data_IF_895974946083
#
_entry.id   IF_895974946083
#
_cell.length_a   1.000
_cell.length_b   1.000
_cell.length_c   1.000
_cell.angle_alpha   90.00
_cell.angle_beta   90.00
_cell.angle_gamma   90.00
#
_symmetry.space_group_name_H-M   'P 1'
#
loop_
_entity.id
_entity.type
_entity.pdbx_description
1 polymer ?
#
# COMPACT_ATOMS: atom_id res chain seq x y z
N UNK A 1 28.42 87.36 11.41
CA UNK A 1 27.83 88.11 9.98
C UNK A 1 26.46 87.19 9.61
N UNK A 2 25.47 87.84 9.09
CA UNK A 2 24.38 87.78 8.73
C UNK A 2 23.52 86.63 9.27
N UNK A 3 22.17 87.26 9.93
CA UNK A 3 20.49 87.76 9.90
C UNK A 3 20.00 86.67 8.48
N UNK A 4 19.03 86.04 8.95
CA UNK A 4 17.61 86.76 9.31
C UNK A 4 16.87 86.51 8.02
N UNK A 5 15.91 86.24 7.21
CA UNK A 5 14.46 86.95 7.36
C UNK A 5 13.33 86.13 6.96
N UNK A 6 11.92 86.14 7.91
CA UNK A 6 10.99 85.37 7.37
C UNK A 6 10.31 85.46 6.28
N UNK A 7 9.02 85.12 5.97
CA UNK A 7 8.04 85.48 4.90
C UNK A 7 8.00 84.23 4.09
N UNK A 8 6.44 84.06 3.30
CA UNK A 8 4.73 84.30 3.66
C UNK A 8 3.97 83.13 3.19
N UNK A 9 3.62 82.88 3.56
CA UNK A 9 1.65 82.00 2.22
C UNK A 9 1.73 82.05 1.37
N UNK A 10 1.25 81.19 0.16
CA UNK A 10 0.08 81.03 -0.70
C UNK A 10 0.67 80.19 -1.58
N UNK A 11 -0.09 78.65 -2.02
CA UNK A 11 -1.54 78.48 -2.48
C UNK A 11 -1.87 78.20 -3.72
N UNK A 12 -2.64 77.13 -4.01
CA UNK A 12 -2.80 76.48 -5.50
C UNK A 12 -2.01 75.77 -6.38
N UNK A 13 -1.79 74.57 -6.98
CA UNK A 13 -3.01 74.27 -7.19
C UNK A 13 -3.22 72.23 -7.91
N UNK A 14 -4.63 71.97 -7.74
CA UNK A 14 -4.02 70.31 -8.03
C UNK A 14 -3.53 69.93 -9.82
N UNK A 15 -2.83 68.68 -9.58
CA UNK A 15 -3.42 67.56 -10.49
C UNK A 15 -2.72 66.28 -10.30
N UNK A 16 -4.42 65.41 -10.34
CA UNK A 16 -4.17 63.96 -9.79
C UNK A 16 -3.24 62.97 -10.92
N UNK A 17 -2.55 62.33 -10.44
CA UNK A 17 -2.28 61.13 -11.26
C UNK A 17 -2.43 60.29 -10.21
N UNK A 18 -3.68 59.36 -10.56
CA UNK A 18 -4.34 58.14 -10.44
C UNK A 18 -3.19 56.96 -10.03
N UNK A 19 -2.48 56.86 -9.13
CA UNK A 19 -1.97 55.49 -8.93
C UNK A 19 -3.00 54.75 -8.20
N UNK A 20 -3.16 53.43 -9.17
CA UNK A 20 -3.93 52.45 -8.96
C UNK A 20 -2.52 51.47 -8.52
N UNK A 21 -2.07 51.43 -7.43
CA UNK A 21 -1.63 50.41 -6.92
C UNK A 21 -2.36 49.09 -6.73
N UNK A 22 -2.46 48.95 -7.40
CA UNK A 22 -3.32 47.21 -7.16
C UNK A 22 -2.32 46.25 -6.40
N UNK A 23 -2.95 45.71 -4.97
CA UNK A 23 -2.21 44.70 -4.53
C UNK A 23 -3.08 43.63 -4.71
N UNK A 24 -1.95 42.88 -5.82
CA UNK A 24 -2.26 41.66 -6.33
C UNK A 24 -2.07 40.99 -4.84
N UNK A 25 -3.03 40.37 -4.69
CA UNK A 25 -3.25 39.27 -3.68
C UNK A 25 -3.09 37.67 -3.93
N UNK A 26 -1.77 37.47 -3.33
CA UNK A 26 -1.29 36.40 -4.03
C UNK A 26 -2.09 35.23 -3.52
N UNK A 27 -2.91 34.96 -4.08
CA UNK A 27 -3.64 34.04 -3.53
C UNK A 27 -3.01 32.05 -3.44
N UNK A 28 -2.94 32.08 -2.35
CA UNK A 28 -2.13 30.47 -2.49
C UNK A 28 -2.71 29.41 -2.72
N UNK A 29 -3.06 29.16 -3.39
CA UNK A 29 -3.77 28.22 -4.49
C UNK A 29 -3.04 26.95 -3.62
N UNK A 30 -3.18 25.95 -2.67
CA UNK A 30 -3.37 25.33 -2.10
C UNK A 30 -3.40 24.20 -2.93
N UNK A 31 -2.63 23.55 -3.71
CA UNK A 31 -2.78 22.64 -4.34
C UNK A 31 -2.46 21.33 -3.03
N UNK A 32 -3.62 20.91 -3.37
CA UNK A 32 -4.20 19.51 -2.86
C UNK A 32 -3.64 19.32 -3.34
N UNK A 33 -2.49 17.76 -3.78
CA UNK A 33 -2.50 17.26 -5.22
C UNK A 33 -3.63 16.28 -4.94
N UNK A 34 -4.68 15.87 -5.62
CA UNK A 34 -5.78 15.22 -5.88
C UNK A 34 -4.83 13.53 -5.61
N UNK A 35 -4.86 12.87 -4.41
CA UNK A 35 -4.63 11.28 -4.09
C UNK A 35 -5.54 11.05 -5.22
N UNK A 36 -5.47 10.41 -5.89
CA UNK A 36 -5.87 9.13 -7.03
C UNK A 36 -6.61 8.51 -5.37
N UNK A 37 -7.81 8.36 -5.70
CA UNK A 37 -8.48 7.73 -4.86
C UNK A 37 -8.40 6.14 -5.17
N UNK A 38 -8.60 5.28 -4.26
CA UNK A 38 -8.42 3.89 -4.61
C UNK A 38 -10.01 3.27 -5.04
N UNK A 39 -9.95 3.04 -6.55
CA UNK A 39 -11.20 2.83 -7.18
C UNK A 39 -11.06 1.11 -7.40
N UNK A 40 -12.04 0.80 -6.72
CA UNK A 40 -12.35 -0.68 -6.67
C UNK A 40 -13.41 -0.87 -7.64
N UNK A 41 -13.70 -2.00 -8.07
CA UNK A 41 -14.79 -2.60 -9.26
C UNK A 41 -15.58 -3.52 -8.34
N UNK A 42 -16.82 -2.71 -8.24
CA UNK A 42 -18.29 -3.31 -7.41
C UNK A 42 -17.89 -4.62 -8.36
N UNK A 43 -18.58 -6.03 -6.94
CA UNK A 43 -18.95 -7.21 -6.95
C UNK A 43 -20.23 -7.54 -6.86
N UNK A 44 -20.71 -8.53 -6.70
CA UNK A 44 -21.72 -8.85 -5.66
C UNK A 44 -21.67 -8.98 -4.19
N UNK A 45 -22.75 -8.91 -3.70
CA UNK A 45 -22.98 -9.15 -2.10
C UNK A 45 -23.19 -10.53 -2.17
N UNK A 46 -22.44 -11.20 -0.92
CA UNK A 46 -22.55 -13.03 -0.56
C UNK A 46 -22.34 -12.93 0.41
N UNK A 47 -23.40 -14.14 1.17
CA UNK A 47 -23.15 -14.59 2.77
C UNK A 47 -21.58 -15.02 3.10
N UNK A 48 -21.07 -14.67 3.95
CA UNK A 48 -19.60 -15.60 4.08
C UNK A 48 -20.39 -16.75 5.47
N UNK A 49 -19.81 -17.50 4.84
CA UNK A 49 -20.09 -19.13 5.13
C UNK A 49 -19.12 -19.46 6.53
N UNK A 50 -18.51 -19.39 6.19
CA UNK A 50 -16.83 -19.53 7.51
C UNK A 50 -15.33 -18.98 7.08
N UNK A 51 -15.26 -18.53 7.92
CA UNK A 51 -13.67 -18.30 8.15
C UNK A 51 -12.86 -19.28 7.56
N UNK A 52 -11.91 -19.30 6.63
CA UNK A 52 -11.09 -20.73 6.55
C UNK A 52 -9.93 -20.32 7.01
N UNK A 53 -9.02 -18.75 6.97
CA UNK A 53 -7.79 -18.91 7.84
C UNK A 53 -8.13 -17.32 8.24
N UNK A 54 -7.06 -17.11 8.45
CA UNK A 54 -6.84 -15.32 9.23
C UNK A 54 -6.54 -14.41 7.78
N UNK A 55 -6.55 -14.85 6.27
CA UNK A 55 -7.13 -14.06 5.17
C UNK A 55 -8.41 -14.76 3.90
N UNK A 56 -8.82 -15.57 4.26
CA UNK A 56 -9.45 -16.46 3.58
C UNK A 56 -10.76 -16.64 3.94
N UNK A 57 -12.28 -16.05 3.02
CA UNK A 57 -13.37 -16.91 3.71
C UNK A 57 -14.16 -17.23 2.58
N UNK A 58 -15.04 -18.31 2.51
CA UNK A 58 -15.73 -19.13 2.55
C UNK A 58 -16.90 -18.74 2.21
N UNK A 59 -17.48 -18.00 0.61
CA UNK A 59 -19.02 -17.67 0.63
C UNK A 59 -20.01 -18.98 0.19
N UNK A 60 -21.14 -17.81 0.02
CA UNK A 60 -22.71 -18.93 0.04
C UNK A 60 -22.64 -19.87 -1.58
N UNK A 61 -21.79 -19.32 -2.96
CA UNK A 61 -21.95 -19.49 -3.66
C UNK A 61 -20.52 -20.98 -3.85
N UNK A 62 -19.56 -21.22 -2.81
CA UNK A 62 -18.86 -22.01 -2.47
C UNK A 62 -17.31 -21.70 -3.06
N UNK A 63 -17.38 -20.35 -3.64
CA UNK A 63 -16.16 -19.69 -3.58
C UNK A 63 -15.28 -19.26 -2.83
N UNK A 64 -14.18 -19.14 -2.50
CA UNK A 64 -12.92 -18.33 -1.54
C UNK A 64 -12.32 -17.04 -2.24
N UNK A 65 -12.84 -16.11 -1.18
CA UNK A 65 -12.37 -15.12 -1.33
C UNK A 65 -11.12 -14.86 -0.25
N UNK A 66 -9.99 -14.59 -0.83
CA UNK A 66 -8.58 -13.98 -0.43
C UNK A 66 -8.76 -12.31 -0.22
N UNK A 67 -8.36 -12.12 1.30
CA UNK A 67 -8.26 -10.63 1.50
C UNK A 67 -6.88 -9.93 1.19
N UNK A 68 -7.29 -9.81 -0.26
CA UNK A 68 -5.82 -8.92 -1.00
C UNK A 68 -5.57 -7.50 0.10
N UNK A 69 -4.06 -7.49 -0.11
CA UNK A 69 -3.64 -6.29 0.60
C UNK A 69 -3.44 -6.13 2.63
N UNK A 70 -3.90 -7.63 2.77
CA UNK A 70 -4.22 -7.69 4.55
C UNK A 70 -3.10 -9.05 4.51
N UNK A 71 -2.23 -8.58 5.01
CA UNK A 71 -1.12 -9.96 5.05
C UNK A 71 -1.12 -10.45 6.73
N UNK A 72 -2.21 -11.20 6.74
CA UNK A 72 -1.91 -11.98 8.21
C UNK A 72 -1.03 -12.50 8.98
N UNK A 73 -0.88 -12.65 9.92
CA UNK A 73 0.25 -13.74 10.82
C UNK A 73 -0.07 -14.86 10.20
N UNK A 74 1.37 -16.26 10.14
CA UNK A 74 0.84 -17.48 9.79
C UNK A 74 2.17 -18.05 10.73
N UNK A 75 1.78 -19.33 11.24
CA UNK A 75 2.47 -20.30 12.11
C UNK A 75 3.82 -20.37 11.45
N UNK A 76 5.36 -20.08 11.47
CA UNK A 76 6.46 -20.57 11.36
C UNK A 76 6.77 -21.72 10.96
N UNK A 77 5.75 -22.62 12.01
CA UNK A 77 5.75 -24.02 11.98
C UNK A 77 5.05 -25.00 11.35
N UNK A 78 5.19 -25.40 9.78
CA UNK A 78 4.07 -25.94 9.21
C UNK A 78 3.84 -27.40 9.75
N UNK A 79 4.57 -27.91 10.46
CA UNK A 79 4.79 -29.18 11.05
C UNK A 79 2.93 -29.66 11.46
N UNK A 80 2.75 -31.04 11.41
CA UNK A 80 1.21 -31.20 11.98
C UNK A 80 1.35 -31.28 13.36
N UNK A 81 2.61 -31.07 14.26
CA UNK A 81 2.20 -31.26 15.69
C UNK A 81 2.99 -29.42 16.22
N UNK A 82 2.75 -28.50 15.48
CA UNK A 82 3.45 -27.17 15.73
C UNK A 82 2.35 -26.61 16.73
N UNK A 83 2.67 -25.95 17.28
CA UNK A 83 1.65 -25.50 18.63
C UNK A 83 0.80 -24.40 18.13
N UNK A 84 -0.30 -24.09 18.35
CA UNK A 84 -0.96 -22.73 18.01
C UNK A 84 -0.21 -21.62 17.84
N UNK A 85 -0.19 -20.45 17.17
CA UNK A 85 0.72 -19.42 16.91
C UNK A 85 -0.51 -17.97 17.28
N UNK A 86 -0.33 -17.36 18.59
CA UNK A 86 -1.34 -16.59 19.28
C UNK A 86 -1.41 -15.64 17.84
N UNK A 87 -0.51 -15.19 17.24
CA UNK A 87 -0.77 -14.15 16.89
C UNK A 87 -1.50 -14.85 15.26
N UNK A 88 -1.72 -15.69 15.00
CA UNK A 88 -2.74 -16.47 13.85
C UNK A 88 -3.93 -16.64 14.25
N UNK A 89 -4.03 -17.13 15.66
CA UNK A 89 -5.44 -17.58 16.15
C UNK A 89 -6.17 -16.16 16.37
N UNK A 90 -5.47 -15.00 16.76
CA UNK A 90 -5.85 -13.85 17.14
C UNK A 90 -6.88 -12.60 15.80
N UNK A 91 -6.08 -13.33 14.81
CA UNK A 91 -6.14 -12.85 13.97
C UNK A 91 -7.67 -13.68 12.52
N UNK A 92 -7.58 -14.32 12.74
CA UNK A 92 -8.81 -15.43 12.55
C UNK A 92 -9.63 -14.97 13.24
N UNK A 93 -9.81 -14.89 15.09
CA UNK A 93 -10.96 -14.42 15.87
C UNK A 93 -11.27 -13.45 15.20
N UNK A 94 -10.46 -11.99 14.86
CA UNK A 94 -10.97 -11.18 14.64
C UNK A 94 -11.46 -10.84 13.47
N UNK A 95 -11.64 -11.77 11.75
CA UNK A 95 -11.73 -11.96 11.06
C UNK A 95 -13.21 -12.43 10.93
N UNK A 96 -13.02 -13.58 11.89
CA UNK A 96 -14.96 -14.06 12.14
C UNK A 96 -15.52 -13.02 12.87
N UNK A 97 -14.88 -12.21 13.87
CA UNK A 97 -16.18 -11.29 14.54
C UNK A 97 -16.54 -10.34 13.53
N UNK A 98 -15.47 -10.27 12.50
CA UNK A 98 -15.99 -9.02 11.35
C UNK A 98 -16.92 -9.61 10.29
N UNK A 99 -16.77 -10.73 9.82
CA UNK A 99 -17.31 -11.21 8.90
C UNK A 99 -18.35 -12.50 9.06
N UNK A 100 -18.01 -13.14 10.33
CA UNK A 100 -18.67 -14.57 10.12
C UNK A 100 -20.25 -14.68 10.40
N UNK A 101 -21.11 -15.57 9.50
CA UNK A 101 -22.68 -15.29 9.52
C UNK A 101 -22.84 -14.08 8.81
N UNK A 102 -22.22 -12.94 8.34
CA UNK A 102 -22.65 -11.53 7.74
C UNK A 102 -22.34 -11.80 5.90
N UNK A 103 -23.34 -10.98 5.37
CA UNK A 103 -23.15 -10.30 4.04
C UNK A 103 -21.73 -9.78 4.00
N UNK A 104 -21.43 -9.68 3.06
CA UNK A 104 -20.18 -8.50 2.13
C UNK A 104 -20.24 -8.58 0.93
N UNK A 105 -20.00 -6.80 0.82
CA UNK A 105 -19.87 -6.32 -0.90
C UNK A 105 -18.73 -6.85 -0.75
N UNK A 106 -18.26 -7.62 -2.29
CA UNK A 106 -17.17 -7.99 -2.90
C UNK A 106 -16.82 -6.81 -3.55
N UNK A 107 -15.39 -6.36 -3.69
CA UNK A 107 -14.70 -5.33 -4.68
C UNK A 107 -13.60 -5.73 -5.42
N UNK A 108 -13.48 -5.40 -6.26
CA UNK A 108 -11.90 -6.59 -6.81
C UNK A 108 -11.00 -5.43 -7.87
N UNK A 109 -9.76 -5.23 -8.50
CA UNK A 109 -9.13 -4.66 -8.57
C UNK A 109 -8.14 -5.47 -9.27
N UNK A 110 -7.61 -5.27 -10.62
CA UNK A 110 -6.75 -6.05 -10.82
C UNK A 110 -6.83 -7.61 -11.24
N UNK A 111 -5.84 -8.43 -10.97
CA UNK A 111 -5.52 -9.76 -10.88
C UNK A 111 -7.52 -10.30 -10.17
N UNK A 112 -8.20 -10.94 -11.12
CA UNK A 112 -9.24 -11.37 -10.21
C UNK A 112 -9.18 -12.81 -9.13
N UNK A 113 -8.06 -13.54 -9.63
CA UNK A 113 -8.10 -15.21 -8.82
C UNK A 113 -6.51 -15.26 -8.89
N UNK A 114 -6.11 -16.02 -7.65
CA UNK A 114 -4.91 -16.80 -6.91
C UNK A 114 -4.77 -17.91 -8.28
N UNK A 115 -3.32 -18.48 -7.99
CA UNK A 115 -3.08 -20.35 -8.80
C UNK A 115 -3.90 -20.93 -8.14
N UNK A 116 -4.68 -20.87 -6.93
CA UNK A 116 -5.16 -22.28 -6.18
C UNK A 116 -7.11 -21.65 -6.67
N UNK A 117 -7.11 -20.60 -7.19
CA UNK A 117 -8.64 -20.35 -8.16
C UNK A 117 -9.50 -19.58 -6.93
N UNK A 118 -8.74 -19.18 -5.50
CA UNK A 118 -9.55 -17.89 -5.05
C UNK A 118 -9.88 -16.70 -5.62
N UNK A 119 -10.70 -15.84 -5.29
CA UNK A 119 -10.94 -14.54 -5.62
C UNK A 119 -10.21 -13.33 -4.91
N UNK A 120 -9.25 -12.74 -5.49
CA UNK A 120 -8.64 -11.48 -4.68
C UNK A 120 -9.76 -10.58 -4.87
N UNK A 121 -10.07 -10.11 -3.65
CA UNK A 121 -10.91 -9.08 -3.40
C UNK A 121 -10.34 -8.40 -2.09
N UNK A 122 -11.71 -7.11 -1.73
CA UNK A 122 -11.70 -6.25 -0.73
C UNK A 122 -13.25 -6.58 -0.73
N UNK A 123 -13.41 -6.91 0.85
CA UNK A 123 -14.40 -7.30 1.53
C UNK A 123 -15.19 -5.76 2.34
N UNK A 124 -16.32 -5.77 2.97
CA UNK A 124 -17.02 -4.34 3.00
C UNK A 124 -17.96 -5.30 3.82
N UNK A 125 -18.47 -5.57 5.15
CA UNK A 125 -19.39 -5.10 5.55
C UNK A 125 -20.61 -3.92 6.05
N UNK A 126 -21.54 -3.90 5.77
CA UNK A 126 -22.67 -3.18 6.39
C UNK A 126 -23.01 -3.11 8.45
N UNK A 127 -22.45 -2.20 9.19
CA UNK A 127 -22.79 -2.10 10.61
C UNK A 127 -23.38 -1.01 11.10
N UNK A 128 -24.54 -0.92 11.31
CA UNK A 128 -24.97 0.28 11.91
C UNK A 128 -25.53 1.29 11.22
N UNK A 129 -25.39 1.30 9.85
CA UNK A 129 -25.86 1.70 8.77
C UNK A 129 -24.35 2.44 7.91
N UNK A 130 -23.34 1.80 8.36
CA UNK A 130 -22.01 2.29 8.09
C UNK A 130 -21.26 1.31 7.15
N UNK A 131 -20.61 1.63 6.41
CA UNK A 131 -19.90 0.43 5.45
C UNK A 131 -18.58 0.63 5.91
N UNK A 132 -18.42 -0.78 6.75
CA UNK A 132 -16.50 -1.11 6.99
C UNK A 132 -16.11 -1.79 6.48
N UNK A 133 -14.56 -1.73 5.64
CA UNK A 133 -13.58 -2.17 5.06
C UNK A 133 -12.72 -3.25 5.89
N UNK A 134 -13.13 -4.27 5.66
CA UNK A 134 -12.79 -5.49 6.54
C UNK A 134 -11.62 -5.21 6.28
N UNK A 135 -10.47 -5.57 5.38
CA UNK A 135 -9.08 -5.06 5.39
C UNK A 135 -8.63 -4.11 6.48
N UNK A 136 -9.15 -2.53 6.12
CA UNK A 136 -9.18 -2.06 7.10
C UNK A 136 -8.51 -1.86 8.90
N UNK A 137 -9.68 -2.05 8.92
CA UNK A 137 -9.63 -2.87 10.41
C UNK A 137 -9.10 -4.08 10.78
N UNK A 138 -8.97 -4.71 10.09
CA UNK A 138 -8.17 -6.00 10.02
C UNK A 138 -6.75 -5.17 10.28
N UNK A 139 -6.09 -4.38 9.25
CA UNK A 139 -4.69 -3.25 9.33
C UNK A 139 -4.88 -2.55 10.94
N UNK A 140 -5.74 -2.09 10.70
CA UNK A 140 -5.94 -0.88 11.99
C UNK A 140 -5.99 -1.23 13.36
N UNK A 141 -6.44 -2.58 13.50
CA UNK A 141 -6.12 -3.35 14.92
C UNK A 141 -4.87 -4.18 15.07
N UNK A 142 -4.09 -4.13 13.63
CA UNK A 142 -2.80 -4.76 14.21
C UNK A 142 -2.91 -6.23 14.01
N UNK A 143 -3.53 -7.36 13.34
CA UNK A 143 -4.49 -8.15 12.71
C UNK A 143 -3.64 -8.83 11.68
N UNK A 144 -3.06 -7.74 10.39
CA UNK A 144 -2.17 -7.44 9.52
C UNK A 144 -1.61 -7.05 8.67
N UNK A 145 -0.76 -6.97 7.82
CA UNK A 145 0.21 -6.13 7.47
C UNK A 145 -0.34 -5.70 6.16
N UNK A 146 0.03 -4.38 5.64
CA UNK A 146 -0.17 -4.06 4.40
C UNK A 146 0.51 -4.51 3.50
N UNK A 147 0.01 -4.87 2.06
CA UNK A 147 0.84 -5.79 1.31
C UNK A 147 0.39 -5.81 -0.27
N UNK A 148 1.04 -5.85 -1.26
CA UNK A 148 0.68 -5.87 -2.62
C UNK A 148 1.06 -7.27 -3.02
N UNK A 149 0.50 -7.93 -4.11
CA UNK A 149 0.96 -8.94 -5.28
C UNK A 149 1.76 -8.33 -6.15
N UNK A 150 2.72 -8.95 -6.92
CA UNK A 150 2.82 -8.48 -8.41
C UNK A 150 1.63 -7.89 -9.32
N UNK A 151 1.02 -7.01 -9.69
CA UNK A 151 0.20 -6.69 -10.63
C UNK A 151 -1.06 -6.67 -9.93
N UNK A 152 -0.90 -6.33 -8.63
CA UNK A 152 -2.01 -5.94 -7.37
C UNK A 152 -2.00 -5.24 -6.35
N UNK A 153 -1.58 -3.90 -6.10
CA UNK A 153 -1.22 -2.97 -5.24
C UNK A 153 -2.14 -1.75 -5.14
N UNK A 154 -3.39 -2.42 -5.70
CA UNK A 154 -4.59 -1.33 -5.62
C UNK A 154 -5.02 -0.80 -3.68
N UNK A 155 -5.13 0.18 -3.96
CA UNK A 155 -5.59 0.43 -2.43
C UNK A 155 -4.39 0.81 -1.48
N UNK A 156 -2.66 0.34 -1.87
CA UNK A 156 -2.05 0.44 -0.88
C UNK A 156 -1.68 1.70 0.13
N UNK A 157 -2.00 3.04 -0.38
CA UNK A 157 -1.62 4.02 0.55
C UNK A 157 -3.06 4.55 1.65
N UNK A 158 -3.87 3.41 1.05
CA UNK A 158 -5.08 3.15 1.82
C UNK A 158 -5.07 2.36 3.10
N UNK A 159 -4.73 1.12 2.54
CA UNK A 159 -4.26 0.00 3.45
C UNK A 159 -3.07 0.22 4.33
N UNK A 160 -2.00 1.11 3.86
CA UNK A 160 -0.92 2.01 5.19
C UNK A 160 -1.42 2.44 5.89
N UNK A 161 -2.47 3.36 5.60
CA UNK A 161 -2.84 4.30 6.38
C UNK A 161 -3.54 3.76 8.01
N UNK A 162 -4.05 2.47 7.35
CA UNK A 162 -5.24 1.84 8.42
C UNK A 162 -4.06 0.81 9.39
N UNK A 163 -2.73 0.30 8.72
CA UNK A 163 -2.20 0.02 9.31
C UNK A 163 -1.13 0.68 10.24
N UNK A 164 -0.82 1.76 9.59
CA UNK A 164 -0.04 3.03 10.37
C UNK A 164 -0.73 3.21 12.05
N UNK A 165 -2.10 2.73 12.29
CA UNK A 165 -2.71 3.35 13.54
C UNK A 165 -2.21 1.92 14.21
N UNK A 166 -2.17 0.93 13.98
CA UNK A 166 -1.72 -0.49 14.91
C UNK A 166 -0.17 0.07 14.84
N UNK A 167 0.58 0.72 14.06
CA UNK A 167 1.99 0.71 14.26
C UNK A 167 2.16 2.04 15.23
N UNK A 168 1.37 3.31 15.52
CA UNK A 168 1.19 4.33 16.44
C UNK A 168 1.10 4.07 17.77
N UNK A 169 -0.09 2.71 18.20
CA UNK A 169 -0.22 1.69 18.97
C UNK A 169 0.19 1.53 19.48
N UNK A 170 1.26 0.27 18.91
CA UNK A 170 2.41 -0.84 19.49
C UNK A 170 1.15 -1.78 19.53
N UNK A 171 -0.06 -2.05 18.76
CA UNK A 171 -1.32 -2.69 18.56
C UNK A 171 -1.19 -4.01 17.79
N UNK A 172 -1.67 -5.48 18.52
CA UNK A 172 -1.50 -6.44 17.56
C UNK A 172 -0.25 -7.00 17.62
N UNK A 173 -0.03 -7.03 16.37
CA UNK A 173 1.33 -7.51 15.04
C UNK A 173 2.68 -6.95 15.62
N UNK A 174 2.36 -5.39 15.80
CA UNK A 174 3.22 -4.11 15.71
C UNK A 174 3.71 -3.86 17.37
N UNK A 175 3.27 -4.54 18.57
CA UNK A 175 3.40 -4.72 19.76
C UNK A 175 4.62 -6.05 19.79
N UNK A 176 5.03 -6.91 18.94
CA UNK A 176 5.75 -7.95 18.97
C UNK A 176 7.35 -7.79 18.06
N UNK A 177 8.18 -7.82 18.93
CA UNK A 177 9.76 -8.10 18.15
C UNK A 177 9.99 -8.95 16.95
N UNK A 178 8.34 -9.85 16.70
CA UNK A 178 8.49 -10.54 15.52
C UNK A 178 8.22 -10.13 14.19
N UNK A 179 7.39 -9.06 14.35
CA UNK A 179 6.90 -7.92 13.33
C UNK A 179 7.35 -6.49 13.47
N UNK A 180 8.25 -6.39 14.38
CA UNK A 180 8.82 -4.45 14.23
C UNK A 180 9.99 -4.74 13.01
N UNK A 181 9.76 -3.00 12.96
CA UNK A 181 10.98 -2.61 11.44
C UNK A 181 12.10 -3.04 11.43
N UNK A 182 13.07 -3.97 10.72
CA UNK A 182 14.40 -4.55 10.40
C UNK A 182 15.12 -3.38 10.31
N UNK A 183 16.31 -3.60 10.55
CA UNK A 183 17.72 -2.26 10.67
C UNK A 183 17.80 -3.17 9.05
N UNK A 184 18.13 -2.09 8.04
CA UNK A 184 18.54 -2.49 6.94
C UNK A 184 20.39 -2.54 7.05
N UNK A 185 20.88 -2.42 8.43
CA UNK A 185 22.36 -3.15 8.52
C UNK A 185 22.47 -4.06 9.41
N UNK A 186 21.39 -5.23 9.72
CA UNK A 186 21.42 -6.30 10.39
C UNK A 186 21.09 -7.40 9.41
N UNK A 187 22.20 -7.13 8.60
CA UNK A 187 22.21 -8.15 7.02
C UNK A 187 22.31 -9.52 7.48
N UNK A 188 22.92 -10.16 8.31
CA UNK A 188 22.17 -11.27 8.98
C UNK A 188 21.32 -11.95 9.73
N UNK A 189 20.22 -11.36 9.80
CA UNK A 189 18.90 -11.41 10.40
C UNK A 189 18.00 -11.10 9.49
N UNK A 190 18.24 -10.13 8.03
CA UNK A 190 17.46 -10.41 7.01
C UNK A 190 17.21 -11.47 6.17
N UNK A 191 18.88 -12.15 5.94
CA UNK A 191 19.55 -13.15 5.30
C UNK A 191 18.16 -14.59 5.78
N UNK A 192 18.16 -14.56 7.79
CA UNK A 192 17.62 -15.30 7.93
C UNK A 192 15.95 -15.53 7.84
N UNK A 193 15.71 -14.43 7.80
CA UNK A 193 14.37 -14.18 7.31
C UNK A 193 13.65 -13.84 5.49
N UNK A 194 14.93 -14.44 4.76
CA UNK A 194 14.64 -15.15 3.15
C UNK A 194 13.01 -15.53 3.39
N UNK A 195 12.60 -15.28 2.05
CA UNK A 195 11.09 -15.82 1.79
C UNK A 195 9.97 -15.07 2.90
N UNK A 196 10.35 -14.01 3.13
CA UNK A 196 9.38 -14.29 4.28
C UNK A 196 9.37 -12.29 3.87
N UNK A 197 7.63 -11.72 3.92
CA UNK A 197 7.55 -10.29 4.12
C UNK A 197 8.08 -9.41 5.09
N UNK A 198 8.45 -8.36 5.02
CA UNK A 198 9.87 -7.68 6.17
C UNK A 198 9.08 -6.13 5.52
N UNK A 199 9.28 -5.30 7.15
CA UNK A 199 9.65 -3.52 6.74
C UNK A 199 10.82 -3.06 6.93
N UNK A 200 11.95 -2.57 6.18
CA UNK A 200 13.19 -2.72 6.39
C UNK A 200 13.51 -1.29 6.42
N UNK A 201 14.17 -0.16 7.59
CA UNK A 201 14.09 0.70 7.41
C UNK A 201 15.53 0.80 7.95
N UNK A 202 16.30 1.79 6.59
CA UNK A 202 17.81 2.50 7.03
C UNK A 202 18.22 3.58 6.42
N UNK A 203 19.39 4.07 6.53
CA UNK A 203 20.07 5.42 5.82
C UNK A 203 20.53 5.21 4.23
N UNK A 204 19.91 5.45 3.38
CA UNK A 204 20.27 5.22 1.67
C UNK A 204 21.99 5.81 1.72
N UNK A 205 22.60 4.96 1.44
CA UNK A 205 24.12 5.35 0.78
C UNK A 205 24.23 5.96 -0.41
N UNK A 206 23.68 5.11 -1.35
CA UNK A 206 23.57 5.21 -2.99
C UNK A 206 22.32 5.32 -3.70
N UNK A 207 21.86 5.56 -4.37
CA UNK A 207 21.19 5.63 -6.12
C UNK A 207 22.25 4.95 -7.11
N UNK A 208 21.88 4.06 -7.30
CA UNK A 208 22.51 3.52 -8.62
C UNK A 208 21.32 3.28 -9.96
N UNK A 209 21.97 4.27 -10.62
CA UNK A 209 20.69 3.53 -12.26
C UNK A 209 21.87 2.54 -13.09
N UNK A 210 20.85 1.14 -13.74
CA UNK A 210 21.99 0.95 -14.70
C UNK A 210 20.90 0.20 -15.35
N UNK A 211 21.40 -0.39 -16.77
CA UNK A 211 20.43 -0.60 -17.84
C UNK A 211 19.06 -1.38 -17.56
N UNK A 212 19.81 -2.55 -16.60
CA UNK A 212 18.85 -3.29 -16.01
C UNK A 212 18.01 -3.06 -14.90
N UNK A 213 18.52 -1.98 -14.00
CA UNK A 213 18.10 -1.81 -12.80
C UNK A 213 18.08 -0.22 -12.03
N UNK A 214 17.31 0.16 -11.35
CA UNK A 214 17.69 1.55 -10.16
C UNK A 214 17.81 0.27 -9.44
N UNK A 215 19.21 0.91 -8.41
CA UNK A 215 19.32 0.02 -6.78
C UNK A 215 19.24 1.34 -6.21
N UNK A 216 18.75 0.84 -4.61
CA UNK A 216 18.85 1.96 -3.72
C UNK A 216 19.59 1.06 -2.67
N UNK A 217 20.79 1.52 -2.42
CA UNK A 217 21.76 0.87 -1.32
C UNK A 217 21.72 1.49 -0.60
N UNK A 218 22.03 0.55 0.83
CA UNK A 218 21.97 0.93 2.14
C UNK A 218 23.08 0.41 2.82
N UNK A 219 24.18 0.66 2.12
CA UNK A 219 25.43 0.38 2.39
C UNK A 219 26.37 0.25 1.10
N UNK A 220 27.76 0.63 2.02
CA UNK A 220 29.26 0.60 0.47
C UNK A 220 29.29 -1.11 -0.45
N UNK A 221 29.17 -2.08 0.46
CA UNK A 221 28.90 -2.98 -0.10
C UNK A 221 27.90 -4.12 -0.94
N UNK A 222 27.66 -3.54 -1.65
CA UNK A 222 26.50 -4.00 -2.50
C UNK A 222 26.41 -5.53 -2.64
N UNK A 223 27.27 -6.11 -2.66
CA UNK A 223 27.26 -7.37 -2.64
C UNK A 223 26.97 -8.48 -1.05
N UNK A 224 27.20 -7.87 -0.12
CA UNK A 224 26.69 -8.45 1.34
C UNK A 224 25.60 -7.47 2.19
N UNK A 225 25.72 -5.96 1.43
CA UNK A 225 24.65 -5.22 2.29
C UNK A 225 23.09 -5.00 1.65
N UNK A 226 22.51 -4.51 2.52
CA UNK A 226 20.93 -4.35 2.07
C UNK A 226 20.60 -4.13 0.44
N UNK A 227 19.76 -3.98 -0.12
CA UNK A 227 19.62 -3.85 -1.44
C UNK A 227 18.14 -3.79 -1.27
N UNK A 228 17.67 -2.63 -2.28
CA UNK A 228 16.13 -2.91 -3.12
C UNK A 228 16.60 -2.13 -4.53
N UNK A 229 15.68 -2.62 -5.41
CA UNK A 229 15.84 -2.72 -6.70
C UNK A 229 14.73 -2.28 -7.75
N UNK A 230 14.70 -1.79 -8.52
CA UNK A 230 13.12 -1.43 -9.12
C UNK A 230 13.86 -1.48 -10.57
N UNK A 231 12.76 -2.51 -11.34
CA UNK A 231 13.27 -2.50 -12.89
C UNK A 231 12.62 -1.05 -13.59
N UNK A 232 13.23 -0.67 -14.90
CA UNK A 232 12.69 0.38 -15.83
C UNK A 232 11.50 0.66 -15.66
N UNK A 233 10.52 -0.39 -16.00
CA UNK A 233 8.86 -1.05 -16.59
C UNK A 233 8.71 -0.13 -15.14
N UNK A 234 8.82 -0.09 -14.08
CA UNK A 234 8.31 0.37 -13.08
C UNK A 234 8.35 1.58 -13.03
N UNK A 235 9.62 2.50 -13.11
CA UNK A 235 9.69 3.35 -13.37
C UNK A 235 9.00 4.44 -14.31
N UNK A 236 8.89 3.63 -15.30
CA UNK A 236 8.66 4.12 -16.67
C UNK A 236 7.13 4.20 -15.89
N UNK A 237 6.23 3.39 -15.60
CA UNK A 237 4.72 3.50 -15.22
C UNK A 237 4.47 4.51 -14.19
N UNK A 238 5.36 4.66 -13.16
CA UNK A 238 5.36 5.18 -12.43
C UNK A 238 6.38 6.82 -11.89
N UNK A 239 6.76 8.10 -13.05
CA UNK A 239 7.46 8.51 -13.22
C UNK A 239 7.91 9.34 -11.52
N UNK A 240 6.85 9.75 -10.93
CA UNK A 240 7.19 10.53 -9.86
C UNK A 240 8.10 9.47 -8.29
N UNK A 241 8.03 8.31 -8.68
CA UNK A 241 8.33 7.59 -8.39
C UNK A 241 10.04 7.49 -8.53
N UNK A 242 10.65 8.11 -9.67
CA UNK A 242 11.74 7.75 -10.34
C UNK A 242 12.21 9.27 -9.87
N UNK A 243 11.63 10.31 -9.77
CA UNK A 243 11.89 11.75 -9.19
C UNK A 243 11.95 11.70 -7.49
N UNK A 244 11.57 10.89 -6.70
CA UNK A 244 11.73 10.62 -5.49
C UNK A 244 13.01 9.84 -5.01
N UNK A 245 13.49 9.02 -5.92
CA UNK A 245 14.66 8.01 -5.65
C UNK A 245 15.90 8.98 -6.19
N UNK A 246 15.63 10.30 -6.72
CA UNK A 246 16.88 10.96 -7.19
C UNK A 246 17.48 11.68 -5.84
N UNK A 247 16.11 11.89 -4.54
CA UNK A 247 16.43 12.51 -3.71
C UNK A 247 16.77 11.84 -2.23
N UNK A 248 17.07 10.39 -2.77
CA UNK A 248 16.98 9.71 -1.42
C UNK A 248 18.46 9.38 -0.55
N UNK A 249 19.49 9.54 -1.49
CA UNK A 249 20.40 9.87 -0.37
C UNK A 249 20.92 10.51 0.60
N UNK A 250 21.25 9.46 1.41
CA UNK A 250 21.80 10.27 3.44
C UNK A 250 20.16 10.46 3.80
N UNK A 251 19.15 10.18 2.77
CA UNK A 251 17.64 9.70 3.64
C UNK A 251 17.66 8.73 4.86
N UNK A 252 16.79 8.67 5.53
CA UNK A 252 16.36 7.24 6.29
C UNK A 252 14.57 7.23 5.43
N UNK A 253 14.74 5.69 5.31
CA UNK A 253 13.67 5.23 3.83
C UNK A 253 12.60 4.23 4.60
N UNK A 254 12.28 3.74 4.78
CA UNK A 254 11.54 2.21 4.69
C UNK A 254 11.28 1.99 3.52
N UNK A 255 11.51 0.35 3.55
CA UNK A 255 11.13 -0.56 2.06
C UNK A 255 11.00 -1.71 2.76
N UNK A 256 9.32 -1.86 2.22
CA UNK A 256 8.64 -3.10 2.41
C UNK A 256 8.39 -4.42 0.95
N UNK A 257 8.57 -5.57 1.58
CA UNK A 257 8.45 -6.28 0.77
C UNK A 257 9.37 -7.99 1.20
N UNK A 258 8.88 -8.84 0.19
CA UNK A 258 9.69 -10.04 0.37
C UNK A 258 10.95 -9.96 0.40
N UNK A 259 12.23 -10.44 1.36
CA UNK A 259 13.73 -10.43 1.59
C UNK A 259 13.76 -11.92 0.36
N UNK A 260 14.46 -11.27 -0.34
CA UNK A 260 15.48 -12.65 -1.28
C UNK A 260 16.93 -12.47 -0.74
N UNK A 261 18.08 -13.61 -1.78
CA UNK A 261 18.72 -13.07 -1.71
C UNK A 261 19.34 -13.25 -3.28
N UNK A 262 20.66 -11.73 -3.42
CA UNK A 262 20.50 -11.24 -4.72
C UNK A 262 22.29 -11.05 -4.31
N UNK A 263 23.33 -11.67 -4.16
CA UNK A 263 24.59 -11.72 -3.29
C UNK A 263 24.16 -10.63 -2.07
N UNK A 264 23.84 -9.93 -1.74
CA UNK A 264 22.99 -9.56 -0.55
C UNK A 264 21.46 -9.75 0.02
N UNK A 265 21.08 -9.40 1.10
CA UNK A 265 19.29 -9.68 1.30
C UNK A 265 18.77 -8.51 0.64
N UNK A 266 17.63 -8.98 -0.04
CA UNK A 266 17.61 -8.25 -1.38
C UNK A 266 15.86 -7.52 -1.82
N UNK A 267 15.27 -6.41 -1.84
CA UNK A 267 13.64 -6.61 -2.00
C UNK A 267 13.87 -6.08 -3.31
N UNK A 268 12.67 -6.61 -3.94
CA UNK A 268 12.38 -5.87 -5.55
C UNK A 268 11.08 -5.04 -5.03
N UNK A 269 11.28 -4.30 -5.81
CA UNK A 269 10.60 -2.88 -5.75
C UNK A 269 9.70 -3.00 -7.03
N UNK A 270 7.94 -2.88 -6.95
CA UNK A 270 7.47 -3.09 -7.98
C UNK A 270 6.40 -2.17 -7.90
N UNK A 271 6.19 -1.64 -6.92
CA UNK A 271 5.18 -0.53 -6.88
C UNK A 271 5.30 0.43 -5.66
N UNK A 272 5.18 1.99 -6.31
CA UNK A 272 6.09 3.24 -5.38
C UNK A 272 5.28 2.89 -3.82
N UNK A 273 4.17 2.15 -3.38
CA UNK A 273 3.51 1.84 -1.65
C UNK A 273 4.93 1.43 -1.14
N UNK A 274 5.91 0.58 -1.79
CA UNK A 274 6.96 -0.76 -1.30
C UNK A 274 8.29 0.27 -0.85
N UNK A 275 8.05 1.64 -1.08
CA UNK A 275 9.38 2.71 -0.66
C UNK A 275 8.94 4.08 -0.02
N UNK A 276 9.13 4.71 0.83
CA UNK A 276 8.65 5.61 1.52
C UNK A 276 10.07 6.15 2.64
N UNK A 277 9.80 7.81 2.45
CA UNK A 277 10.64 8.70 3.35
C UNK A 277 10.12 7.99 4.94
N UNK A 278 10.90 7.43 6.09
CA UNK A 278 10.76 7.07 6.97
C UNK A 278 10.28 8.17 7.71
N UNK A 279 9.26 8.33 8.43
CA UNK A 279 8.02 8.94 9.03
C UNK A 279 7.02 10.11 8.31
N UNK A 280 7.15 10.03 7.05
CA UNK A 280 6.44 10.60 6.03
C UNK A 280 5.36 10.22 6.10
N UNK A 281 4.21 10.68 6.81
CA UNK A 281 1.97 10.91 6.61
C UNK A 281 2.09 10.43 5.17
N UNK A 282 1.74 9.37 5.12
CA UNK A 282 0.64 8.73 3.38
C UNK A 282 -0.26 9.91 3.42
N UNK A 283 -1.06 10.12 2.60
CA UNK A 283 -2.64 10.52 2.57
C UNK A 283 -3.16 9.21 2.72
N UNK A 284 -4.35 8.97 3.98
CA UNK A 284 -5.40 8.20 3.97
C UNK A 284 -6.59 8.31 4.32
N UNK A 285 -7.31 7.70 2.99
CA UNK A 285 -9.19 8.22 3.09
C UNK A 285 -9.08 6.64 3.16
N UNK A 286 -9.97 6.02 3.91
CA UNK A 286 -10.43 4.78 3.26
C UNK A 286 -11.35 4.85 2.01
N UNK A 287 -11.30 4.16 1.01
CA UNK A 287 -11.86 4.48 -0.51
C UNK A 287 -13.51 4.24 0.24
N UNK A 288 -14.16 5.37 -0.53
CA UNK A 288 -15.69 5.61 -0.82
C UNK A 288 -15.77 4.40 -1.74
N UNK A 289 -17.03 4.05 -1.26
CA UNK A 289 -17.80 2.71 -1.66
C UNK A 289 -17.46 3.01 -3.62
N UNK A 290 -17.45 1.95 -4.49
CA UNK A 290 -17.80 1.98 -5.53
C UNK A 290 -19.34 1.88 -5.75
N UNK A 291 -20.36 2.72 -6.58
CA UNK A 291 -21.55 2.52 -6.38
C UNK A 291 -22.04 0.97 -6.70
N UNK A 292 -23.08 0.46 -6.05
CA UNK A 292 -23.50 -0.92 -5.91
C UNK A 292 -23.92 -1.26 -8.04
N UNK A 293 -23.89 -1.85 -8.41
CA UNK A 293 -24.03 -1.71 -9.65
C UNK A 293 -25.27 -2.42 -9.51
N UNK A 294 -26.58 -1.70 -10.33
CA UNK A 294 -27.97 -1.72 -10.36
C UNK A 294 -28.21 -2.74 -11.13
N UNK A 295 -28.65 -3.88 -10.89
CA UNK A 295 -28.72 -5.06 -12.14
C UNK A 295 -29.95 -4.71 -13.13
N UNK A 296 -29.31 -3.90 -13.94
CA UNK A 296 -30.15 -3.15 -15.07
C UNK A 296 -28.70 -3.49 -16.40
N UNK A 297 -27.64 -3.79 -16.47
CA UNK A 297 -27.10 -3.88 -17.07
C UNK A 297 -26.41 -5.18 -17.63
N UNK A 298 -27.62 -6.35 -17.66
CA UNK A 298 -26.89 -7.56 -18.54
C UNK A 298 -27.07 -6.91 -19.91
N UNK A 299 -26.56 -7.29 -21.15
CA UNK A 299 -26.79 -7.50 -22.26
C UNK A 299 -26.59 -8.93 -22.53
N UNK A 300 -27.58 -9.29 -23.52
CA UNK A 300 -27.39 -10.98 -23.92
C UNK A 300 -26.22 -11.26 -24.07
N UNK A 301 -25.40 -12.10 -23.70
CA UNK A 301 -24.31 -12.75 -23.77
C UNK A 301 -24.27 -13.42 -24.71
N UNK A 302 -23.26 -13.27 -26.04
CA UNK A 302 -22.74 -14.10 -27.28
C UNK A 302 -22.17 -15.00 -26.46
N UNK A 303 -22.33 -16.52 -26.62
CA UNK A 303 -21.74 -17.96 -26.30
C UNK A 303 -20.11 -17.93 -27.35
N UNK A 304 -18.91 -17.98 -26.82
CA UNK A 304 -18.04 -18.31 -27.21
C UNK A 304 -18.05 -19.70 -27.62
N UNK A 305 -17.20 -19.78 -28.85
CA UNK A 305 -16.92 -20.97 -29.73
C UNK A 305 -16.41 -22.05 -28.80
N UNK A 306 -16.61 -23.36 -28.95
CA UNK A 306 -16.32 -24.59 -28.70
C UNK A 306 -14.49 -25.19 -29.46
N UNK A 307 -13.74 -23.98 -28.61
CA UNK A 307 -12.19 -24.35 -28.66
C UNK A 307 -11.85 -25.87 -27.95
N UNK A 308 -11.21 -26.84 -28.71
CA UNK A 308 -11.15 -28.39 -28.64
C UNK A 308 -9.48 -28.11 -27.26
N UNK A 309 -9.79 -28.95 -26.37
CA UNK A 309 -8.74 -29.22 -25.26
C UNK A 309 -7.84 -30.07 -26.03
N UNK A 310 -6.55 -29.71 -25.41
CA UNK A 310 -5.05 -30.50 -25.70
C UNK A 310 -5.55 -31.36 -24.53
N UNK A 311 -4.75 -32.57 -24.45
CA UNK A 311 -4.49 -34.10 -23.54
C UNK A 311 -3.40 -32.67 -21.82
N UNK A 312 -3.83 -33.49 -21.03
CA UNK A 312 -2.74 -33.00 -19.92
C UNK A 312 -1.41 -34.16 -20.40
N UNK A 313 -0.51 -33.22 -20.10
CA UNK A 313 1.14 -33.35 -19.89
C UNK A 313 1.06 -33.98 -18.27
N UNK A 314 1.98 -34.49 -17.97
CA UNK A 314 1.85 -35.30 -16.82
C UNK A 314 2.77 -34.27 -15.73
N UNK A 315 2.83 -34.56 -14.35
CA UNK A 315 3.21 -33.99 -13.47
C UNK A 315 5.32 -33.69 -13.71
N UNK A 316 5.82 -32.58 -13.53
CA UNK A 316 7.09 -32.57 -13.18
C UNK A 316 7.40 -31.79 -11.97
N UNK A 317 7.85 -32.47 -10.79
CA UNK A 317 8.56 -31.66 -9.66
C UNK A 317 8.36 -29.96 -9.08
N UNK A 318 8.37 -30.53 -7.95
CA UNK A 318 8.56 -29.73 -6.84
C UNK A 318 10.47 -28.67 -6.93
N UNK A 319 9.74 -27.23 -7.13
CA UNK A 319 10.56 -26.44 -5.99
C UNK A 319 9.85 -25.20 -5.57
N UNK A 320 10.40 -24.74 -4.20
CA UNK A 320 10.13 -24.35 -3.46
C UNK A 320 9.60 -22.84 -2.97
#
# INVERSE_FOLDING_TARGET
>A
MHRAFRITCLAAAAASLAGLAGMAAVMAQDVRADTETCTLQAGPTRSVVRVVDSETVLLDDHQEVRLIGALAPRSPDFSPSAEPWPPEEAAIAALKALVQGRSVSIAASGRARDRYGRQLAHLFVEDGGERVWVQGEMLAAGHARAYGLPGSYACMHELMAHERVARDAAAGLWGSAAYAVRSARATRNLLRRRNSYEVVAGTVAKVAVTKARTYVNFGSDWRRDFTAGIEPRVLRANPELEQMLSGLEGKRVEVRGWIQYRNGPYIDIEDPSQIAIAGERLPGRTPAPPAAATSSDQAPGTAPDKEKRPAPSAPGALDL
#
